data_IF_752977146455
#
_entry.id   IF_752977146455
#
_cell.length_a   1.000
_cell.length_b   1.000
_cell.length_c   1.000
_cell.angle_alpha   90.00
_cell.angle_beta   90.00
_cell.angle_gamma   90.00
#
_symmetry.space_group_name_H-M   'P 1'
#
loop_
_entity.id
_entity.type
_entity.pdbx_description
1 polymer ?
#
# COMPACT_ATOMS: atom_id res chain seq x y z
N UNK A 1 -12.20 -34.45 -21.44
CA UNK A 1 -12.49 -33.90 -20.42
C UNK A 1 -11.35 -32.96 -20.05
N UNK A 2 -11.24 -31.73 -20.12
CA UNK A 2 -10.81 -30.64 -19.95
C UNK A 2 -10.31 -29.95 -18.44
N UNK A 3 -9.32 -29.99 -17.96
CA UNK A 3 -8.88 -29.55 -16.84
C UNK A 3 -8.98 -28.41 -17.06
N UNK A 4 -9.54 -28.25 -15.78
CA UNK A 4 -10.23 -26.89 -15.11
C UNK A 4 -8.52 -25.94 -14.72
N UNK A 5 -8.25 -25.36 -15.50
CA UNK A 5 -7.18 -24.69 -15.11
C UNK A 5 -7.51 -24.01 -13.31
N UNK A 6 -6.79 -24.39 -12.47
CA UNK A 6 -6.58 -23.69 -11.29
C UNK A 6 -5.91 -22.44 -11.85
N UNK A 7 -6.55 -21.42 -11.07
CA UNK A 7 -5.91 -20.27 -11.62
C UNK A 7 -4.16 -20.42 -10.45
N UNK A 8 -3.85 -19.85 -10.59
CA UNK A 8 -2.31 -19.67 -9.70
C UNK A 8 -3.01 -18.66 -8.61
N UNK A 9 -2.20 -18.64 -7.55
CA UNK A 9 -2.88 -18.55 -6.45
C UNK A 9 -1.86 -17.07 -6.48
N UNK A 10 -3.13 -16.05 -5.68
CA UNK A 10 -2.69 -14.75 -6.01
C UNK A 10 -1.81 -14.30 -4.95
N UNK A 11 -0.57 -13.77 -5.17
CA UNK A 11 0.80 -13.69 -4.68
C UNK A 11 0.26 -12.20 -3.67
N UNK A 12 0.79 -12.31 -2.37
CA UNK A 12 -0.27 -11.26 -1.79
C UNK A 12 1.25 -11.04 -0.93
N UNK A 13 1.90 -9.73 -0.17
CA UNK A 13 3.24 -9.31 0.31
C UNK A 13 2.40 -7.95 1.60
N UNK A 14 2.31 -8.32 2.96
CA UNK A 14 2.22 -7.22 3.94
C UNK A 14 3.09 -6.83 4.63
N UNK A 15 2.77 -5.21 4.37
CA UNK A 15 4.11 -4.03 5.14
C UNK A 15 3.12 -3.55 5.79
N UNK A 16 4.07 -3.45 7.08
CA UNK A 16 3.88 -2.60 8.46
C UNK A 16 4.98 -1.89 8.77
N UNK A 17 4.42 -0.91 9.43
CA UNK A 17 5.15 0.47 9.44
C UNK A 17 5.94 0.49 10.29
N UNK A 18 5.47 -0.27 11.20
CA UNK A 18 6.44 -0.19 12.72
C UNK A 18 5.80 -1.77 13.62
N UNK A 19 6.59 -2.59 14.50
CA UNK A 19 6.39 -3.68 15.06
C UNK A 19 5.03 -3.35 16.32
N UNK A 20 4.96 -2.32 16.15
CA UNK A 20 3.48 -1.25 17.69
C UNK A 20 2.30 -1.29 16.93
N UNK A 21 2.41 -1.51 15.13
CA UNK A 21 0.84 -1.82 14.70
C UNK A 21 0.33 -3.10 14.35
N UNK A 22 1.57 -4.44 14.41
CA UNK A 22 1.14 -5.91 14.28
C UNK A 22 0.11 -6.01 14.94
N UNK A 23 -0.46 -5.73 15.91
CA UNK A 23 -1.54 -6.10 17.46
C UNK A 23 -3.04 -5.70 16.62
N UNK A 24 -3.20 -4.76 15.95
CA UNK A 24 -4.11 -4.34 15.06
C UNK A 24 -4.40 -5.00 13.33
N UNK A 25 -3.25 -5.89 13.15
CA UNK A 25 -3.10 -6.84 11.87
C UNK A 25 -3.53 -8.05 12.07
N UNK A 26 -4.11 -8.61 13.33
CA UNK A 26 -4.42 -10.31 13.94
C UNK A 26 -5.43 -11.05 13.21
N UNK A 27 -6.42 -10.01 13.11
CA UNK A 27 -7.77 -10.81 12.49
C UNK A 27 -7.56 -10.70 10.52
N UNK A 28 -6.97 -10.10 10.33
CA UNK A 28 -6.70 -9.97 8.91
C UNK A 28 -6.10 -11.09 8.18
N UNK A 29 -4.58 -11.34 9.40
CA UNK A 29 -3.77 -12.43 8.83
C UNK A 29 -4.38 -13.93 8.90
N UNK A 30 -5.25 -13.73 9.53
CA UNK A 30 -6.27 -15.11 10.21
C UNK A 30 -6.93 -15.28 8.99
N UNK A 31 -7.79 -14.45 8.54
CA UNK A 31 -8.17 -14.16 7.21
C UNK A 31 -7.17 -14.32 5.80
N UNK A 32 -6.25 -14.14 5.96
CA UNK A 32 -5.17 -14.28 5.06
C UNK A 32 -4.98 -15.75 4.70
N UNK A 33 -4.57 -16.38 6.16
CA UNK A 33 -4.11 -17.59 6.53
C UNK A 33 -5.38 -18.37 5.92
N UNK A 34 -6.52 -18.58 6.47
CA UNK A 34 -7.86 -19.05 5.56
C UNK A 34 -7.83 -18.98 4.24
N UNK A 35 -7.66 -18.16 3.20
CA UNK A 35 -7.22 -18.03 2.24
C UNK A 35 -6.31 -18.63 1.49
N UNK A 36 -5.59 -19.05 2.03
CA UNK A 36 -4.15 -19.52 1.56
C UNK A 36 -4.19 -21.24 1.65
N UNK A 37 -5.08 -21.51 2.88
CA UNK A 37 -5.60 -22.87 2.99
C UNK A 37 -6.00 -23.67 2.29
N UNK A 38 -7.14 -22.83 1.32
CA UNK A 38 -8.13 -23.57 0.12
C UNK A 38 -6.98 -22.66 -0.86
N UNK A 39 -5.72 -21.93 -1.27
CA UNK A 39 -4.97 -22.29 -2.06
C UNK A 39 -5.92 -20.92 -3.06
N UNK A 40 -6.37 -20.18 -2.72
CA UNK A 40 -6.68 -18.84 -3.32
C UNK A 40 -5.64 -17.60 -3.40
N UNK A 41 -4.95 -17.42 -2.50
CA UNK A 41 -3.83 -17.02 -2.33
C UNK A 41 -2.50 -17.33 -1.41
N UNK A 42 -1.38 -16.29 -1.80
CA UNK A 42 -0.09 -17.17 -1.21
C UNK A 42 0.34 -15.63 -0.40
N UNK A 43 0.36 -16.17 0.93
CA UNK A 43 1.13 -15.05 1.75
C UNK A 43 2.57 -15.08 1.42
N UNK A 44 3.28 -14.33 0.91
CA UNK A 44 4.86 -14.30 0.81
C UNK A 44 5.81 -14.07 2.12
N UNK A 45 5.32 -13.26 2.88
CA UNK A 45 6.11 -12.70 3.86
C UNK A 45 4.90 -10.95 4.68
N UNK A 46 4.95 -11.31 6.19
CA UNK A 46 4.95 -9.91 6.97
C UNK A 46 5.83 -9.24 6.92
N UNK A 47 6.06 -8.16 6.54
CA UNK A 47 7.40 -7.51 6.00
C UNK A 47 7.12 -5.88 7.47
N UNK A 48 8.06 -6.15 7.72
CA UNK A 48 8.18 -4.73 8.88
C UNK A 48 9.00 -3.68 8.67
N UNK A 49 8.67 -2.61 7.97
CA UNK A 49 9.43 -1.71 7.73
C UNK A 49 9.09 0.00 7.50
N UNK A 50 9.56 0.96 8.51
CA UNK A 50 9.32 1.94 8.44
C UNK A 50 10.09 3.11 7.48
N UNK A 51 8.78 3.43 6.32
CA UNK A 51 9.55 4.48 5.37
C UNK A 51 10.17 5.25 5.20
N UNK A 52 10.50 6.00 6.86
CA UNK A 52 11.47 7.08 7.16
C UNK A 52 12.85 6.47 7.80
N UNK A 53 12.64 5.29 8.50
CA UNK A 53 13.72 5.35 9.12
C UNK A 53 14.75 3.75 8.03
N UNK A 54 14.17 3.10 7.17
CA UNK A 54 14.88 2.23 6.33
C UNK A 54 14.20 2.06 5.42
N UNK A 55 14.30 3.39 4.60
CA UNK A 55 13.76 3.88 3.02
C UNK A 55 14.64 2.94 2.37
N UNK A 56 15.74 2.86 2.15
CA UNK A 56 16.58 2.44 1.24
C UNK A 56 17.12 0.97 1.22
N UNK A 57 16.81 0.17 2.08
CA UNK A 57 16.21 -1.15 2.26
C UNK A 57 14.91 -1.59 2.00
N UNK A 58 14.13 -0.65 2.36
CA UNK A 58 12.20 -0.92 1.78
C UNK A 58 12.28 -1.01 0.47
N UNK A 59 13.08 -0.10 -0.31
CA UNK A 59 12.52 0.21 -1.96
C UNK A 59 13.91 -0.41 -2.94
N UNK A 60 14.52 -0.70 -2.23
CA UNK A 60 15.64 -2.55 -2.58
C UNK A 60 14.98 -3.84 -2.62
N UNK A 61 14.30 -3.95 -1.20
CA UNK A 61 13.27 -5.16 -1.04
C UNK A 61 12.36 -4.91 -2.59
N UNK A 62 11.67 -3.63 -2.59
CA UNK A 62 10.56 -3.72 -3.23
C UNK A 62 11.02 -3.56 -4.77
N UNK A 63 12.16 -3.48 -5.19
CA UNK A 63 12.41 -3.52 -6.88
C UNK A 63 12.39 -5.15 -6.90
N UNK A 64 13.30 -5.81 -5.70
CA UNK A 64 13.90 -7.17 -6.30
C UNK A 64 12.34 -7.87 -6.40
N UNK A 65 11.45 -7.70 -5.46
CA UNK A 65 10.27 -8.96 -5.33
C UNK A 65 9.68 -8.48 -7.01
N UNK A 66 9.84 -6.99 -7.26
CA UNK A 66 8.39 -6.40 -8.37
C UNK A 66 9.39 -7.18 -9.49
N UNK A 67 10.63 -7.05 -9.72
CA UNK A 67 11.74 -7.71 -10.98
C UNK A 67 11.35 -9.23 -11.20
N UNK A 68 11.38 -9.81 -9.87
CA UNK A 68 10.42 -11.36 -9.43
C UNK A 68 9.24 -11.71 -10.00
N UNK A 69 8.39 -10.58 -10.45
CA UNK A 69 7.14 -10.47 -10.24
C UNK A 69 6.08 -12.07 -9.83
N UNK A 70 6.59 -11.50 -8.35
CA UNK A 70 6.38 -12.76 -7.77
C UNK A 70 5.05 -11.80 -6.80
N UNK A 71 4.37 -10.63 -7.28
CA UNK A 71 3.43 -10.07 -6.05
C UNK A 71 2.21 -9.44 -7.06
N UNK A 72 1.20 -9.82 -7.19
CA UNK A 72 0.06 -8.83 -7.01
C UNK A 72 -0.69 -7.85 -6.34
N UNK A 73 -0.76 -8.05 -5.14
CA UNK A 73 -1.11 -7.33 -4.08
C UNK A 73 -0.25 -6.93 -3.04
N UNK A 74 -0.16 -5.47 -2.55
CA UNK A 74 1.06 -5.02 -1.31
C UNK A 74 -0.04 -4.24 -0.28
N UNK A 75 -0.45 -5.02 0.34
CA UNK A 75 -1.23 -4.39 1.84
C UNK A 75 -0.31 -3.76 2.96
N UNK A 76 -0.07 -2.52 2.68
CA UNK A 76 0.85 -1.34 3.16
C UNK A 76 -0.10 -0.61 4.40
N UNK A 77 0.44 -0.96 5.71
CA UNK A 77 -0.72 -0.26 6.67
C UNK A 77 0.58 0.40 7.63
N UNK A 78 0.23 1.59 8.72
CA UNK A 78 0.92 2.36 8.89
C UNK A 78 0.17 3.22 9.89
N UNK A 79 0.51 3.56 11.18
CA UNK A 79 -0.49 4.59 11.82
C UNK A 79 0.38 5.96 12.02
N UNK A 80 0.17 6.59 12.69
CA UNK A 80 0.63 8.06 13.02
C UNK A 80 0.72 9.01 11.45
N UNK A 81 1.42 9.17 10.92
CA UNK A 81 1.95 9.89 9.78
C UNK A 81 1.73 8.10 8.89
N UNK A 82 0.70 8.01 8.29
CA UNK A 82 0.80 7.01 7.45
C UNK A 82 1.54 6.89 5.76
N UNK A 83 3.02 7.34 5.81
CA UNK A 83 3.30 7.75 4.41
C UNK A 83 3.55 6.16 3.99
N UNK A 84 3.56 5.25 4.11
CA UNK A 84 3.99 4.02 3.67
C UNK A 84 3.38 3.66 2.53
N UNK A 85 1.99 3.40 2.70
CA UNK A 85 1.28 3.10 1.34
C UNK A 85 0.98 4.29 0.18
N UNK A 86 1.17 5.00 0.05
CA UNK A 86 1.43 6.57 -0.38
C UNK A 86 3.40 6.16 -1.52
N UNK A 87 3.92 6.06 -0.47
CA UNK A 87 4.73 5.77 -0.79
C UNK A 87 5.69 4.53 -1.56
N UNK A 88 4.93 3.44 -1.11
CA UNK A 88 5.27 2.33 -1.86
C UNK A 88 4.53 2.52 -3.25
N UNK A 89 3.08 2.93 -3.17
CA UNK A 89 2.45 3.07 -4.90
C UNK A 89 3.32 4.27 -5.18
N UNK A 90 3.54 5.13 -5.26
CA UNK A 90 4.68 6.27 -5.87
C UNK A 90 5.73 5.47 -6.35
N UNK A 91 6.47 4.75 -5.75
CA UNK A 91 7.77 3.63 -5.75
C UNK A 91 7.62 2.94 -7.24
N UNK A 92 6.32 2.20 -7.20
CA UNK A 92 5.61 1.22 -8.14
C UNK A 92 5.68 2.13 -9.27
N UNK A 93 4.52 3.20 -9.44
CA UNK A 93 4.32 4.00 -10.05
C UNK A 93 5.38 4.67 -11.40
N UNK A 94 6.58 5.44 -10.31
CA UNK A 94 6.79 6.74 -10.78
C UNK A 94 8.52 5.82 -10.70
N UNK A 95 8.89 5.04 -10.56
CA UNK A 95 10.53 4.82 -10.20
C UNK A 95 10.45 3.26 -11.11
N UNK A 96 9.22 2.09 -10.86
CA UNK A 96 9.64 0.95 -11.61
C UNK A 96 8.91 1.06 -13.11
N UNK A 97 7.91 1.84 -13.42
CA UNK A 97 6.84 1.77 -14.40
C UNK A 97 5.72 0.76 -13.66
N UNK A 98 5.42 0.51 -12.61
CA UNK A 98 4.62 -0.74 -12.67
C UNK A 98 3.02 -0.82 -12.54
N UNK A 99 2.22 -1.57 -13.51
CA UNK A 99 1.08 -1.19 -13.36
C UNK A 99 0.41 -2.63 -13.07
N UNK A 100 0.61 -3.34 -12.39
CA UNK A 100 0.56 -4.90 -12.11
C UNK A 100 0.38 -5.02 -10.92
N UNK A 101 1.30 -4.29 -9.78
CA UNK A 101 1.07 -4.47 -8.66
C UNK A 101 0.44 -3.56 -7.90
N UNK A 102 -1.00 -4.45 -7.24
CA UNK A 102 -2.04 -2.87 -6.73
C UNK A 102 -1.49 -2.84 -5.15
N UNK A 103 -1.30 -1.61 -4.72
CA UNK A 103 -1.32 -1.28 -2.97
C UNK A 103 -3.19 -0.87 -2.55
N UNK A 104 -3.42 -1.81 -1.39
CA UNK A 104 -4.47 -1.82 -0.58
C UNK A 104 -3.78 -1.32 0.39
N UNK A 105 -4.18 0.38 1.26
CA UNK A 105 -3.39 1.35 1.91
C UNK A 105 -4.49 1.16 3.63
N UNK A 106 -3.89 0.80 4.75
CA UNK A 106 -4.13 0.64 5.83
C UNK A 106 -3.97 1.65 6.84
N UNK A 107 -5.32 2.64 7.81
CA UNK A 107 -4.37 3.72 8.60
C UNK A 107 -4.38 2.67 9.91
N UNK A 108 -3.73 2.53 10.41
CA UNK A 108 -3.95 2.27 12.13
C UNK A 108 -4.10 3.21 13.25
N UNK A 109 -5.11 2.32 13.67
CA UNK A 109 -5.60 3.45 14.83
C UNK A 109 -4.68 3.88 15.90
N UNK A 110 -4.79 5.19 17.01
CA UNK A 110 -3.85 5.17 18.00
C UNK A 110 -5.02 5.73 19.20
N UNK A 111 -5.14 4.44 19.89
CA UNK A 111 -6.08 4.60 21.27
C UNK A 111 -6.00 6.03 22.00
N UNK A 112 -5.05 5.97 22.09
CA UNK A 112 -4.24 7.37 22.96
C UNK A 112 -4.54 8.89 22.46
N UNK A 113 -4.63 8.81 21.18
CA UNK A 113 -4.57 10.31 20.31
C UNK A 113 -5.38 9.92 18.95
N UNK A 114 -7.06 10.11 18.47
CA UNK A 114 -7.27 10.23 18.14
C UNK A 114 -6.63 10.87 16.56
N UNK A 115 -5.72 11.91 16.63
CA UNK A 115 -5.50 12.91 16.28
C UNK A 115 -4.06 12.31 14.99
N UNK A 116 -3.54 11.39 15.65
CA UNK A 116 -2.88 10.39 14.62
C UNK A 116 -3.64 9.70 13.95
N UNK A 117 -4.83 8.93 14.05
CA UNK A 117 -5.67 8.26 13.39
C UNK A 117 -6.08 9.07 11.94
N UNK A 118 -6.24 10.36 12.36
CA UNK A 118 -7.23 11.57 11.20
C UNK A 118 -5.68 11.74 10.56
N UNK A 119 -4.46 12.01 10.84
CA UNK A 119 -3.40 11.84 10.38
C UNK A 119 -2.89 10.56 8.95
N UNK A 120 -2.81 9.34 9.47
CA UNK A 120 -2.83 8.54 9.01
C UNK A 120 -3.95 8.09 7.68
N UNK A 121 -5.05 8.28 8.20
CA UNK A 121 -6.25 8.63 7.06
C UNK A 121 -5.88 9.75 6.14
N UNK A 122 -5.57 10.64 6.37
CA UNK A 122 -5.40 11.68 5.56
C UNK A 122 -3.91 11.60 4.71
N UNK A 123 -3.06 10.57 5.53
CA UNK A 123 -1.68 10.69 4.46
C UNK A 123 -1.67 9.48 3.60
N UNK A 124 -2.77 8.71 3.87
CA UNK A 124 -3.16 7.59 2.62
C UNK A 124 -4.28 8.50 1.31
N UNK A 125 -5.36 9.32 2.14
CA UNK A 125 -6.13 9.37 0.87
C UNK A 125 -6.00 10.78 0.68
N UNK A 126 -5.30 11.65 0.65
CA UNK A 126 -4.53 13.19 0.46
C UNK A 126 -3.48 13.38 -0.48
N UNK A 127 -3.13 12.43 -1.09
CA UNK A 127 -1.64 12.15 -1.67
C UNK A 127 -2.12 12.73 -2.99
N UNK A 128 -1.95 13.81 -3.70
CA UNK A 128 -2.38 13.82 -5.29
C UNK A 128 -1.71 12.72 -6.47
N UNK A 129 -2.54 12.47 -6.78
CA UNK A 129 -2.07 11.13 -7.76
C UNK A 129 -1.86 9.46 -7.57
N UNK A 130 -2.15 9.52 -6.24
CA UNK A 130 -1.97 7.96 -5.35
C UNK A 130 -3.33 7.27 -6.11
N UNK A 131 -2.55 5.63 -6.41
CA UNK A 131 -3.74 5.14 -6.94
C UNK A 131 -3.86 3.42 -5.86
N UNK A 132 -3.50 4.29 -4.39
CA UNK A 132 -3.54 3.34 -3.31
C UNK A 132 -5.31 2.99 -2.92
N UNK A 133 -5.99 2.00 -3.21
CA UNK A 133 -6.79 1.42 -2.92
C UNK A 133 -7.08 1.24 -1.76
N UNK A 134 -8.13 2.84 -0.82
CA UNK A 134 -8.09 2.62 0.75
C UNK A 134 -9.62 2.39 1.45
N UNK A 135 -10.46 2.00 0.28
CA UNK A 135 -11.52 2.02 0.57
C UNK A 135 -12.32 0.83 0.04
N UNK A 136 -13.50 0.07 0.62
CA UNK A 136 -14.30 -0.67 0.47
C UNK A 136 -15.61 0.27 0.00
N UNK A 137 -17.13 -0.78 0.13
CA UNK A 137 -18.62 -0.43 -0.01
C UNK A 137 -18.73 0.10 1.80
N UNK A 138 -17.99 -0.57 2.57
CA UNK A 138 -17.91 -0.23 3.81
C UNK A 138 -17.31 0.64 4.44
N UNK A 139 -16.74 1.32 3.54
CA UNK A 139 -15.45 2.40 4.20
C UNK A 139 -13.95 2.42 4.04
N UNK A 140 -13.38 3.04 4.57
CA UNK A 140 -11.90 3.37 4.59
C UNK A 140 -11.83 2.45 5.60
N UNK A 141 -10.64 1.68 5.44
CA UNK A 141 -9.63 0.66 5.57
C UNK A 141 -8.89 1.37 7.10
N UNK A 142 -9.14 1.44 8.03
CA UNK A 142 -9.04 1.62 9.74
C UNK A 142 -9.01 1.23 10.52
N UNK A 143 -7.89 1.05 11.23
CA UNK A 143 -7.65 0.12 12.35
C UNK A 143 -7.99 -1.45 12.01
N UNK A 144 -8.16 -2.47 12.98
CA UNK A 144 -8.26 -3.62 13.30
C UNK A 144 -9.43 -4.09 11.96
N UNK A 145 -10.56 -3.78 11.68
CA UNK A 145 -11.50 -4.26 10.98
C UNK A 145 -10.87 -3.33 9.82
N UNK A 146 -10.51 -2.44 9.61
CA UNK A 146 -10.21 -1.99 8.43
C UNK A 146 -8.95 -3.08 7.66
N UNK A 147 -7.92 -3.10 8.41
CA UNK A 147 -7.01 -4.26 7.74
C UNK A 147 -7.60 -5.67 7.53
N UNK A 148 -8.46 -6.44 8.72
CA UNK A 148 -9.02 -7.14 7.84
C UNK A 148 -10.06 -6.99 6.67
N UNK A 149 -10.61 -6.27 6.67
CA UNK A 149 -11.60 -5.76 4.93
C UNK A 149 -10.65 -5.52 4.51
N UNK A 150 -9.57 -4.90 4.03
CA UNK A 150 -8.29 -4.88 3.09
C UNK A 150 -7.20 -6.28 2.77
N UNK A 151 -7.55 -7.06 4.18
CA UNK A 151 -7.07 -8.60 3.54
C UNK A 151 -8.41 -9.80 2.61
N UNK A 152 -9.37 -9.01 3.24
CA UNK A 152 -10.74 -10.07 2.69
C UNK A 152 -10.29 -9.27 0.72
N UNK A 153 -10.34 -7.84 0.26
CA UNK A 153 -10.56 -7.58 -0.62
C UNK A 153 -9.40 -7.71 -1.53
N UNK A 154 -8.04 -8.13 -0.77
CA UNK A 154 -7.05 -8.03 -1.61
C UNK A 154 -6.61 -9.97 -2.00
N UNK A 155 -7.41 -10.60 -1.23
CA UNK A 155 -8.09 -12.08 -1.52
C UNK A 155 -8.74 -12.17 -2.28
N UNK A 156 -10.19 -11.81 -2.23
CA UNK A 156 -11.15 -11.98 -3.36
C UNK A 156 -11.08 -11.57 -4.51
N UNK A 157 -10.13 -9.75 -4.72
CA UNK A 157 -9.82 -9.44 -6.00
C UNK A 157 -11.10 -8.38 -5.87
N UNK A 158 -11.26 -7.54 -7.68
CA UNK A 158 -11.98 -6.94 -7.63
C UNK A 158 -11.37 -5.42 -7.99
N UNK A 159 -9.90 -5.72 -7.89
CA UNK A 159 -8.94 -4.52 -7.43
C UNK A 159 -9.14 -3.75 -8.83
N UNK A 160 -8.88 -2.52 -8.67
CA UNK A 160 -8.84 -1.62 -10.21
C UNK A 160 -7.70 -1.80 -10.95
N UNK A 161 -7.87 -1.33 -11.81
CA UNK A 161 -6.87 -1.66 -13.24
C UNK A 161 -6.04 -0.07 -12.85
N UNK A 162 -4.51 -0.59 -12.71
CA UNK A 162 -3.57 1.06 -12.62
C UNK A 162 -3.15 1.08 -13.93
N UNK A 163 -3.02 2.64 -13.82
CA UNK A 163 -2.26 3.60 -15.03
C UNK A 163 -1.16 4.15 -14.27
N UNK A 164 -0.17 4.13 -15.66
CA UNK A 164 1.14 4.85 -15.69
C UNK A 164 0.73 6.37 -15.46
N UNK A 165 1.22 6.86 -14.10
CA UNK A 165 1.06 8.49 -14.16
C UNK A 165 1.86 9.40 -15.12
N UNK A 166 1.37 10.63 -15.96
CA UNK A 166 2.17 11.17 -16.35
C UNK A 166 3.22 11.40 -15.13
N UNK A 167 4.21 12.09 -15.61
CA UNK A 167 5.77 12.27 -15.30
C UNK A 167 5.58 13.78 -15.02
N UNK A 168 5.64 14.71 -13.86
CA UNK A 168 5.69 15.93 -13.77
C UNK A 168 7.24 16.25 -13.84
N UNK A 169 7.67 17.02 -14.43
CA UNK A 169 9.29 17.95 -14.86
C UNK A 169 9.50 18.06 -13.77
N UNK A 170 10.91 17.93 -13.04
CA UNK A 170 11.25 18.54 -11.98
C UNK A 170 12.05 20.19 -12.66
N UNK A 171 11.76 21.27 -11.73
CA UNK A 171 12.40 22.22 -11.98
C UNK A 171 12.78 23.10 -11.19
N UNK A 172 14.28 23.04 -11.54
CA UNK A 172 14.94 23.85 -10.77
C UNK A 172 14.97 25.93 -10.88
N UNK A 173 15.05 26.28 -10.19
CA UNK A 173 14.59 27.89 -9.95
C UNK A 173 15.50 28.70 -9.28
N UNK A 174 15.96 29.76 -9.65
CA UNK A 174 16.28 30.61 -8.58
C UNK A 174 15.39 31.31 -8.08
N UNK A 175 15.69 31.78 -6.93
CA UNK A 175 14.51 32.95 -5.59
C UNK A 175 14.77 33.71 -6.90
N UNK A 176 14.95 34.59 -7.66
CA UNK A 176 14.53 35.91 -8.32
C UNK A 176 13.38 35.27 -9.29
N UNK A 177 13.59 33.82 -10.14
CA UNK A 177 12.71 33.72 -10.85
C UNK A 177 11.34 33.09 -10.35
N UNK A 178 11.04 32.62 -9.10
CA UNK A 178 10.22 32.31 -8.15
C UNK A 178 9.56 33.91 -7.60
N UNK A 179 10.60 35.03 -7.29
CA UNK A 179 9.57 35.93 -6.81
C UNK A 179 9.18 36.92 -8.09
N UNK A 180 9.16 36.47 -8.96
CA UNK A 180 9.00 37.25 -10.40
C UNK A 180 7.56 36.84 -11.14
N UNK A 181 7.11 35.57 -10.64
CA UNK A 181 5.89 35.25 -10.40
C UNK A 181 4.72 35.43 -9.38
N UNK A 182 5.35 36.55 -8.63
CA UNK A 182 4.41 36.77 -7.37
C UNK A 182 4.13 38.62 -8.11
N UNK A 183 4.72 39.12 -9.15
CA UNK A 183 4.35 40.25 -9.55
C UNK A 183 3.74 40.57 -10.33
N UNK A 184 2.92 39.99 -10.86
CA UNK A 184 1.62 40.35 -11.82
C UNK A 184 -0.15 40.93 -11.04
#
# INVERSE_FOLDING_TARGET
MSESGKSEPRQILVIVGSDSDLPQCGSGLEVLQDFESRGIVSVMCVYTASVHRNTEVLFEQLKEICAAQDVDVIIAGAGWAAHLPGMVDAYLRFTLADTHVVVVGVAFEDEHDSRHTEAAKLSISEVPGTQVVYQDQAGQFVGPDGFRRACILAAEGGLPRLQLPQPRPDRTRSIREVLSTFCR
#
